data_IF_735669639005
#
_entry.id   IF_735669639005
#
_cell.length_a   1.000
_cell.length_b   1.000
_cell.length_c   1.000
_cell.angle_alpha   90.00
_cell.angle_beta   90.00
_cell.angle_gamma   90.00
#
_symmetry.space_group_name_H-M   'P 1'
#
loop_
_entity.id
_entity.type
_entity.pdbx_description
1 polymer ?
#
# COMPACT_ATOMS: atom_id res chain seq x y z
N UNK A 1 -0.04 4.24 0.93
CA UNK A 1 0.36 3.77 1.62
C UNK A 1 -0.41 3.54 2.63
N UNK A 2 -0.93 2.17 3.17
CA UNK A 2 -2.69 2.09 3.78
C UNK A 2 -2.09 2.16 5.49
N UNK A 3 -2.14 3.42 6.24
CA UNK A 3 -1.82 2.92 7.94
C UNK A 3 -3.39 2.18 8.53
N UNK A 4 -4.04 1.86 8.24
CA UNK A 4 -4.83 1.29 9.00
C UNK A 4 -4.99 0.09 9.04
N UNK A 5 -5.16 -0.91 8.00
CA UNK A 5 -5.38 -2.27 7.56
C UNK A 5 -4.03 -3.23 6.98
N UNK A 6 -2.90 -2.01 6.33
CA UNK A 6 -1.94 -2.59 6.21
C UNK A 6 -0.84 -2.95 6.79
N UNK A 7 -0.19 -1.72 7.38
CA UNK A 7 0.95 -1.17 8.49
C UNK A 7 0.42 -2.06 9.61
N UNK A 8 -0.66 -1.84 10.76
CA UNK A 8 -0.43 -2.40 11.62
C UNK A 8 -0.61 -4.35 11.33
N UNK A 9 -1.14 -4.80 10.64
CA UNK A 9 -1.79 -5.66 10.88
C UNK A 9 -0.68 -6.81 9.53
N UNK A 10 -0.06 -6.45 8.71
CA UNK A 10 1.31 -7.00 8.02
C UNK A 10 2.52 -7.54 8.73
N UNK A 11 3.41 -7.93 8.42
CA UNK A 11 4.56 -8.53 8.18
C UNK A 11 5.35 -7.72 7.67
N UNK A 12 6.76 -7.12 8.27
CA UNK A 12 8.15 -6.45 7.40
C UNK A 12 8.19 -6.78 5.85
N UNK A 13 7.91 -8.47 5.89
CA UNK A 13 8.34 -8.66 4.20
C UNK A 13 6.75 -8.56 3.35
N UNK A 14 5.55 -8.50 4.09
CA UNK A 14 4.02 -7.98 2.53
C UNK A 14 4.54 -6.30 3.40
N UNK A 15 5.20 -6.16 4.13
CA UNK A 15 4.90 -4.35 4.18
C UNK A 15 5.92 -3.85 2.85
N UNK A 16 7.07 -4.62 2.62
CA UNK A 16 8.38 -4.14 1.38
C UNK A 16 7.53 -4.73 0.25
N UNK A 17 6.89 -5.96 0.06
CA UNK A 17 5.61 -6.70 -0.71
C UNK A 17 4.99 -5.24 -2.07
N UNK A 18 3.98 -4.72 -0.52
CA UNK A 18 3.57 -3.67 -0.94
C UNK A 18 3.47 -2.68 -1.28
N UNK A 19 4.64 -2.13 -0.45
CA UNK A 19 5.12 -0.97 -1.09
C UNK A 19 5.96 -0.87 -2.68
N UNK A 20 6.78 -2.10 -3.11
CA UNK A 20 7.09 -2.22 -4.32
C UNK A 20 5.96 -2.05 -5.03
N UNK A 21 4.87 -2.92 -4.97
CA UNK A 21 3.43 -3.07 -6.09
C UNK A 21 3.11 -1.56 -5.74
N UNK A 22 3.09 -0.80 -4.81
CA UNK A 22 2.71 0.86 -5.09
C UNK A 22 3.61 1.18 -5.99
N UNK A 23 4.97 1.31 -5.66
CA UNK A 23 5.90 2.31 -6.42
C UNK A 23 5.74 2.01 -8.39
N UNK A 24 5.59 0.21 -8.17
CA UNK A 24 5.02 -0.23 -9.33
C UNK A 24 4.05 0.31 -10.31
N UNK A 25 2.69 0.00 -9.58
CA UNK A 25 1.63 0.94 -10.14
C UNK A 25 1.79 1.90 -10.55
N UNK A 26 1.94 3.21 -9.24
CA UNK A 26 2.19 4.84 -9.58
C UNK A 26 3.01 5.53 -10.18
N UNK A 27 4.88 4.64 -9.63
CA UNK A 27 5.83 5.36 -10.05
C UNK A 27 6.70 5.05 -11.57
N UNK A 28 5.78 4.21 -12.29
CA UNK A 28 6.02 4.38 -14.10
C UNK A 28 5.85 5.64 -14.59
N UNK A 29 6.71 6.09 -15.11
CA UNK A 29 7.04 7.53 -15.80
C UNK A 29 7.55 8.86 -15.03
N UNK A 30 7.99 8.25 -13.18
CA UNK A 30 8.16 9.09 -12.38
C UNK A 30 7.27 10.43 -11.93
N UNK A 31 7.98 11.32 -10.97
CA UNK A 31 6.74 12.14 -10.20
C UNK A 31 6.11 11.29 -8.74
N UNK A 32 6.50 9.78 -8.83
CA UNK A 32 5.46 9.26 -7.69
C UNK A 32 6.72 9.53 -6.10
N UNK A 33 5.26 10.29 -5.25
CA UNK A 33 5.74 10.42 -3.95
C UNK A 33 5.57 8.97 -2.96
N UNK A 34 6.54 8.08 -2.53
CA UNK A 34 5.81 7.53 -1.80
C UNK A 34 5.63 7.75 -0.17
N UNK A 35 3.89 7.46 0.34
CA UNK A 35 3.75 8.67 1.59
C UNK A 35 2.67 7.53 2.26
N UNK A 36 2.43 7.74 3.39
CA UNK A 36 1.25 7.05 4.42
C UNK A 36 0.13 8.17 3.79
N UNK A 37 -1.54 7.20 4.01
CA UNK A 37 -2.80 7.91 3.32
C UNK A 37 -2.91 9.24 4.85
N UNK A 38 -2.43 8.62 5.49
CA UNK A 38 -2.40 9.10 7.17
C UNK A 38 -1.13 9.25 8.00
N UNK A 39 -1.72 9.80 9.61
CA UNK A 39 -0.13 9.72 10.31
C UNK A 39 -0.05 8.16 10.55
N UNK A 40 1.24 7.65 10.51
CA UNK A 40 1.49 6.72 11.17
C UNK A 40 0.81 6.67 12.64
N UNK A 41 -0.16 5.68 13.29
CA UNK A 41 -0.31 5.90 14.77
C UNK A 41 0.57 4.75 15.72
N UNK A 42 0.94 4.82 16.65
CA UNK A 42 0.92 4.06 18.15
C UNK A 42 0.95 2.44 17.66
N UNK A 43 0.00 2.33 16.72
CA UNK A 43 -0.72 0.83 16.71
C UNK A 43 0.51 0.18 15.67
N UNK A 44 1.03 0.85 14.60
CA UNK A 44 2.64 0.46 13.85
C UNK A 44 3.38 -0.21 14.40
N UNK A 45 4.02 -1.23 14.28
CA UNK A 45 5.14 -2.28 14.90
C UNK A 45 6.50 -1.20 14.25
N UNK A 46 7.30 -1.16 15.00
CA UNK A 46 8.31 0.45 14.43
C UNK A 46 9.27 -1.04 13.26
N UNK A 47 9.46 -2.55 12.90
CA UNK A 47 9.65 -3.12 12.20
C UNK A 47 9.43 -2.71 10.97
N UNK A 48 7.51 -2.73 11.41
CA UNK A 48 6.71 -2.01 9.79
C UNK A 48 7.12 -0.85 9.18
N UNK A 49 7.31 0.18 9.97
CA UNK A 49 7.95 1.47 9.69
C UNK A 49 9.12 1.71 9.20
N UNK A 50 10.18 1.11 9.81
CA UNK A 50 11.82 0.64 9.53
C UNK A 50 11.67 -0.17 7.61
N UNK A 51 10.41 -1.01 7.39
CA UNK A 51 10.33 -1.82 6.28
C UNK A 51 9.90 -1.23 5.37
N UNK A 52 9.13 -0.06 5.54
CA UNK A 52 8.42 0.85 4.62
C UNK A 52 9.60 1.89 4.55
N UNK A 53 10.38 2.25 5.48
CA UNK A 53 11.57 3.21 4.67
C UNK A 53 12.48 2.35 3.99
N UNK A 54 12.59 1.59 4.23
CA UNK A 54 13.61 0.42 3.90
C UNK A 54 13.35 0.14 2.09
N UNK A 55 12.11 -0.44 1.78
CA UNK A 55 11.55 -0.59 0.84
C UNK A 55 11.59 0.92 -0.52
N UNK A 56 10.85 1.79 0.19
CA UNK A 56 10.58 3.07 -0.14
C UNK A 56 12.26 3.37 -1.02
N UNK A 57 13.39 3.44 -0.04
CA UNK A 57 14.60 3.84 -0.84
C UNK A 57 15.47 2.87 -1.56
N UNK A 58 15.01 1.87 -1.29
CA UNK A 58 15.55 0.31 -2.21
C UNK A 58 14.97 0.35 -3.78
N UNK A 59 13.65 0.05 -4.07
CA UNK A 59 12.80 0.05 -4.55
C UNK A 59 12.09 1.56 -5.18
N UNK A 60 12.29 2.95 -4.78
CA UNK A 60 12.45 3.98 -4.98
C UNK A 60 13.27 4.67 -6.46
N UNK A 61 14.17 3.53 -6.43
CA UNK A 61 15.64 4.72 -7.49
C UNK A 61 15.41 4.25 -9.44
N UNK A 62 15.50 4.93 -10.01
CA UNK A 62 15.16 4.90 -10.97
C UNK A 62 16.64 4.55 -12.29
N UNK A 63 16.59 3.40 -12.51
CA UNK A 63 15.35 3.28 -13.36
C UNK A 63 14.68 1.81 -12.43
N UNK A 64 12.99 1.88 -12.47
CA UNK A 64 12.45 1.05 -11.52
C UNK A 64 12.77 -0.14 -11.58
N UNK A 65 13.28 -1.21 -11.10
CA UNK A 65 13.46 -2.51 -11.27
C UNK A 65 12.81 -3.59 -10.27
N UNK A 66 11.60 -3.90 -11.05
CA UNK A 66 10.93 -4.57 -9.34
C UNK A 66 10.45 -6.30 -9.95
N UNK A 67 11.02 -6.85 -11.46
CA UNK A 67 10.32 -8.13 -12.14
C UNK A 67 11.31 -9.10 -11.11
N UNK A 68 12.07 -8.91 -10.13
CA UNK A 68 12.39 -10.37 -8.89
C UNK A 68 11.93 -10.16 -8.07
N UNK A 69 10.52 -9.08 -7.77
CA UNK A 69 9.77 -9.08 -6.28
C UNK A 69 8.60 -9.22 -6.52
N UNK A 70 7.97 -8.50 -7.40
CA UNK A 70 6.29 -8.75 -8.23
C UNK A 70 6.07 -10.00 -8.50
N UNK A 71 5.05 -10.51 -8.31
CA UNK A 71 4.71 -11.82 -9.08
C UNK A 71 4.30 -11.21 -10.75
N UNK A 72 3.86 -12.35 -11.56
CA UNK A 72 3.62 -12.09 -12.58
C UNK A 72 2.37 -11.69 -12.49
N UNK A 73 1.43 -12.28 -11.94
CA UNK A 73 -0.32 -11.65 -11.14
C UNK A 73 -0.54 -10.11 -11.55
N UNK A 74 0.51 -9.66 -10.01
CA UNK A 74 0.62 -7.79 -9.57
C UNK A 74 1.41 -7.14 -11.43
N UNK A 75 2.05 -8.13 -12.17
CA UNK A 75 2.44 -6.86 -13.43
C UNK A 75 1.05 -7.03 -14.49
N UNK A 76 0.44 -7.56 -14.44
CA UNK A 76 -1.11 -7.80 -15.16
C UNK A 76 -1.65 -6.02 -14.72
N UNK A 77 -1.76 -5.48 -15.96
CA UNK A 77 -2.81 -4.48 -15.60
C UNK A 77 -4.69 -4.86 -15.51
N UNK A 78 -4.89 -4.17 -14.15
CA UNK A 78 -6.56 -4.87 -13.97
C UNK A 78 -7.32 -4.94 -14.95
N UNK A 79 -8.22 -5.70 -15.53
CA UNK A 79 -9.24 -5.93 -16.50
C UNK A 79 -10.24 -5.05 -15.88
N UNK A 80 -11.10 -3.71 -17.07
CA UNK A 80 -11.91 -2.95 -17.00
C UNK A 80 -13.39 -3.70 -15.77
N UNK A 81 -13.34 -5.02 -16.19
CA UNK A 81 -14.00 -5.80 -14.80
C UNK A 81 -14.01 -5.57 -13.46
N UNK A 82 -13.03 -5.84 -13.57
CA UNK A 82 -11.92 -5.81 -11.49
C UNK A 82 -12.12 -4.82 -11.30
N UNK A 83 -11.62 -3.51 -11.66
CA UNK A 83 -12.10 -2.10 -11.20
C UNK A 83 -13.39 -1.70 -11.22
N UNK A 84 -14.30 -2.03 -12.37
CA UNK A 84 -15.71 -2.09 -12.01
C UNK A 84 -16.07 -2.49 -10.74
N UNK A 85 -16.12 -3.68 -10.46
CA UNK A 85 -16.01 -4.50 -8.98
C UNK A 85 -15.50 -3.75 -7.90
N UNK A 86 -14.80 -2.92 -7.76
CA UNK A 86 -13.62 -2.64 -6.93
C UNK A 86 -14.82 -1.20 -6.02
N UNK A 87 -15.36 -1.12 -7.66
CA UNK A 87 -15.44 0.56 -6.95
C UNK A 87 -17.54 0.53 -6.02
N UNK A 88 -17.35 -0.85 -6.12
CA UNK A 88 -19.04 -1.80 -5.42
C UNK A 88 -19.03 -1.53 -4.44
N UNK A 89 -18.07 -1.50 -3.54
CA UNK A 89 -17.68 -2.14 -1.85
C UNK A 89 -18.57 -1.02 -1.33
N UNK A 90 -19.90 -1.92 -0.51
CA UNK A 90 -20.60 -1.26 -0.09
C UNK A 90 -20.62 -0.85 0.61
N UNK A 91 -20.79 0.89 1.05
CA UNK A 91 -20.66 1.64 2.05
C UNK A 91 -20.80 1.00 3.26
N UNK A 92 -19.74 0.69 4.36
CA UNK A 92 -19.56 -0.24 5.46
C UNK A 92 -20.39 0.73 6.11
N UNK A 93 -22.14 0.34 6.92
CA UNK A 93 -22.29 0.75 7.76
C UNK A 93 -21.86 1.73 8.77
N UNK A 94 -22.24 2.99 8.52
CA UNK A 94 -21.47 3.77 9.31
C UNK A 94 -21.69 3.60 10.89
N UNK A 95 -20.61 2.82 11.67
CA UNK A 95 -20.87 2.39 12.98
C UNK A 95 -21.72 4.03 14.21
N UNK A 96 -22.68 3.48 14.29
CA UNK A 96 -23.01 4.71 14.95
C UNK A 96 -22.44 5.48 16.13
N UNK A 97 -22.41 6.71 16.11
CA UNK A 97 -21.76 7.64 16.69
C UNK A 97 -21.47 7.66 18.15
N UNK A 98 -20.86 6.88 18.62
CA UNK A 98 -20.83 6.60 19.87
C UNK A 98 -21.00 8.24 20.70
N UNK A 99 -22.51 8.30 21.41
CA UNK A 99 -22.58 9.89 22.14
C UNK A 99 -21.36 9.27 23.27
N UNK A 100 -20.58 10.63 23.42
CA UNK A 100 -20.35 11.23 24.13
C UNK A 100 -21.00 11.84 25.33
N UNK A 101 -21.01 10.96 26.40
CA UNK A 101 -21.41 11.34 28.01
C UNK A 101 -20.26 11.33 28.54
#
# INVERSE_FOLDING_TARGET
>A
IDVQQMLPFSTPEQVRYDVAKRIYDLGRGGGYIVAPCHNIGADVSPQNIEALYAAAYEYGQYPIQLDHILSEADRRPPTQAEIAAQSTVEKQERRPRRSRQ
#
